data_IF_343841302076
#
_entry.id   IF_343841302076
#
_cell.length_a   1.000
_cell.length_b   1.000
_cell.length_c   1.000
_cell.angle_alpha   90.00
_cell.angle_beta   90.00
_cell.angle_gamma   90.00
#
_symmetry.space_group_name_H-M   'P 1'
#
loop_
_entity.id
_entity.type
_entity.pdbx_description
1 polymer ?
#
# COMPACT_ATOMS: atom_id res chain seq x y z
N UNK A 1 -19.09 21.92 -1.41
CA UNK A 1 -19.96 22.00 -2.42
C UNK A 1 -19.94 21.06 -4.10
N UNK A 2 -18.50 20.38 -4.43
CA UNK A 2 -18.17 19.48 -5.10
C UNK A 2 -18.47 18.61 -4.87
N UNK A 3 -18.64 18.05 -3.29
CA UNK A 3 -19.02 16.52 -2.76
C UNK A 3 -20.41 16.23 -3.11
N UNK A 4 -21.23 17.52 -3.06
CA UNK A 4 -22.90 17.03 -3.62
C UNK A 4 -23.29 16.80 -4.97
N UNK A 5 -22.30 16.61 -6.17
CA UNK A 5 -22.24 16.76 -7.52
C UNK A 5 -21.24 15.93 -8.27
N UNK A 6 -20.69 14.92 -7.36
CA UNK A 6 -20.03 14.43 -8.46
C UNK A 6 -20.36 12.95 -8.47
N UNK A 7 -20.43 12.28 -9.45
CA UNK A 7 -20.97 10.74 -9.73
C UNK A 7 -20.10 10.04 -8.97
N UNK A 8 -19.04 10.07 -9.57
CA UNK A 8 -17.82 8.84 -8.76
C UNK A 8 -16.99 9.66 -8.46
N UNK A 9 -16.56 8.88 -6.72
CA UNK A 9 -15.51 10.08 -5.65
C UNK A 9 -14.43 8.42 -5.32
N UNK A 10 -13.43 8.98 -5.77
CA UNK A 10 -12.03 8.36 -5.28
C UNK A 10 -11.09 9.09 -4.30
N UNK A 11 -11.21 8.39 -2.90
CA UNK A 11 -10.65 7.98 -2.07
C UNK A 11 -9.08 7.73 -1.49
N UNK A 12 -7.83 8.10 -2.13
CA UNK A 12 -7.23 8.05 -1.53
C UNK A 12 -6.17 8.74 -0.46
N UNK A 13 -7.00 9.11 0.69
CA UNK A 13 -6.88 9.80 2.07
C UNK A 13 -6.09 8.43 2.47
N UNK A 14 -5.45 8.44 2.72
CA UNK A 14 -3.77 7.41 3.99
C UNK A 14 -2.98 7.90 4.12
N UNK A 15 -2.32 7.74 5.02
CA UNK A 15 -0.68 7.93 5.40
C UNK A 15 -0.10 6.74 6.56
N UNK A 16 0.87 7.16 6.34
CA UNK A 16 2.19 6.58 7.06
C UNK A 16 2.71 7.24 8.24
N UNK A 17 2.45 8.55 8.06
CA UNK A 17 3.09 9.60 9.37
C UNK A 17 1.71 9.91 9.99
N UNK A 18 2.40 9.76 11.72
CA UNK A 18 1.58 10.19 12.38
C UNK A 18 1.98 11.91 12.88
N UNK A 19 2.82 12.00 12.78
CA UNK A 19 3.57 13.76 13.00
C UNK A 19 2.19 15.04 13.12
N UNK A 20 1.09 14.60 12.14
CA UNK A 20 -0.32 14.97 11.99
C UNK A 20 -1.24 14.53 12.76
N UNK A 21 -1.07 13.77 13.66
CA UNK A 21 -1.59 13.59 14.70
C UNK A 21 -2.01 11.64 14.30
N UNK A 22 -3.25 10.88 15.55
CA UNK A 22 -3.26 9.76 15.48
C UNK A 22 -4.24 8.97 14.25
N UNK A 23 -3.53 8.06 14.04
CA UNK A 23 -4.33 7.51 12.89
C UNK A 23 -5.54 7.35 13.09
N UNK A 24 -6.26 7.12 13.73
CA UNK A 24 -8.09 7.06 14.38
C UNK A 24 -8.81 8.22 13.86
N UNK A 25 -7.76 9.48 13.87
CA UNK A 25 -8.35 10.70 14.00
C UNK A 25 -8.23 10.72 12.39
N UNK A 26 -6.96 10.86 11.85
CA UNK A 26 -6.26 11.35 10.64
C UNK A 26 -7.45 10.47 9.49
N UNK A 27 -7.52 8.95 9.59
CA UNK A 27 -7.42 8.21 9.01
C UNK A 27 -9.66 7.89 8.73
N UNK A 28 -9.39 7.43 9.97
CA UNK A 28 -11.09 6.78 10.71
C UNK A 28 -11.86 8.03 10.92
N UNK A 29 -11.67 9.16 11.64
CA UNK A 29 -12.86 9.79 12.49
C UNK A 29 -12.99 10.71 10.61
N UNK A 30 -11.34 11.34 9.82
CA UNK A 30 -12.25 11.46 8.57
C UNK A 30 -12.52 10.88 7.89
N UNK A 31 -12.30 9.47 7.33
CA UNK A 31 -13.25 8.90 6.58
C UNK A 31 -14.45 8.84 6.99
N UNK A 32 -14.81 8.53 8.30
CA UNK A 32 -16.19 8.88 8.76
C UNK A 32 -17.06 9.97 8.59
N UNK A 33 -16.67 10.92 8.40
CA UNK A 33 -16.90 12.41 8.32
C UNK A 33 -17.45 12.42 6.79
N UNK A 34 -16.80 12.12 5.94
CA UNK A 34 -16.54 12.17 4.77
C UNK A 34 -17.94 11.18 4.11
N UNK A 35 -18.10 9.70 4.51
CA UNK A 35 -18.96 9.19 4.23
C UNK A 35 -20.01 9.96 4.31
N UNK A 36 -20.54 10.67 6.16
CA UNK A 36 -21.33 10.88 6.13
C UNK A 36 -21.92 12.73 5.53
N UNK A 37 -21.10 12.83 4.50
CA UNK A 37 -21.57 13.48 3.49
C UNK A 37 -21.77 13.05 2.44
N UNK A 38 -20.89 12.19 1.69
CA UNK A 38 -21.32 11.39 0.61
C UNK A 38 -22.46 10.46 0.40
N UNK A 39 -23.22 10.40 1.87
CA UNK A 39 -24.32 9.03 1.90
C UNK A 39 -25.22 10.27 1.26
N UNK A 40 -25.44 11.34 1.74
CA UNK A 40 -26.55 12.11 1.18
C UNK A 40 -26.50 12.99 -0.30
N UNK A 41 -25.44 12.27 -0.97
CA UNK A 41 -25.18 12.64 -2.53
C UNK A 41 -25.94 12.04 -3.05
N UNK A 42 -27.27 12.33 -4.02
CA UNK A 42 -28.25 11.67 -4.60
C UNK A 42 -27.58 11.35 -6.14
N UNK A 43 -26.30 11.74 -6.94
CA UNK A 43 -26.10 11.59 -7.97
C UNK A 43 -24.68 10.69 -7.76
N UNK A 44 -24.26 10.23 -6.38
CA UNK A 44 -23.49 9.02 -6.02
C UNK A 44 -23.37 7.84 -6.49
N UNK A 45 -22.88 7.76 -8.02
CA UNK A 45 -22.59 6.28 -8.58
C UNK A 45 -22.15 5.10 -7.89
N UNK A 46 -20.47 5.59 -7.50
CA UNK A 46 -19.45 4.64 -7.33
C UNK A 46 -18.35 5.17 -5.92
N UNK A 47 -18.28 4.98 -5.09
CA UNK A 47 -17.23 5.43 -3.89
C UNK A 47 -16.48 4.67 -3.89
N UNK A 48 -14.46 4.49 -4.51
CA UNK A 48 -13.49 3.88 -4.34
C UNK A 48 -12.61 4.12 -2.93
N UNK A 49 -12.60 3.40 -2.28
CA UNK A 49 -11.46 3.50 -1.04
C UNK A 49 -10.57 2.83 -0.90
N UNK A 50 -9.28 3.61 -1.63
CA UNK A 50 -8.23 2.81 -1.34
C UNK A 50 -7.89 2.66 0.08
N UNK A 51 -7.50 0.89 -0.01
CA UNK A 51 -7.02 0.62 0.99
C UNK A 51 -5.38 0.13 1.39
N UNK A 52 -5.38 -1.35 1.69
CA UNK A 52 -4.16 -2.11 1.37
C UNK A 52 -4.23 -3.39 1.41
N UNK A 53 -3.47 -3.99 1.10
CA UNK A 53 -3.38 -5.84 1.25
C UNK A 53 -3.37 -5.90 3.05
N UNK A 54 -3.67 -6.99 3.58
CA UNK A 54 -3.66 -7.58 4.73
C UNK A 54 -3.91 -6.36 6.10
N UNK A 55 -5.04 -5.46 5.82
CA UNK A 55 -5.33 -4.58 6.52
C UNK A 55 -6.23 -5.04 7.55
N UNK A 56 -7.12 -5.96 7.19
CA UNK A 56 -8.04 -6.78 8.18
C UNK A 56 -7.31 -7.67 9.02
N UNK A 57 -6.53 -8.17 8.36
CA UNK A 57 -5.93 -9.28 9.66
C UNK A 57 -4.41 -8.84 10.69
N UNK A 58 -4.47 -7.47 10.58
CA UNK A 58 -3.03 -7.03 10.92
C UNK A 58 -3.22 -5.91 11.71
N UNK A 59 -3.49 -7.41 13.15
CA UNK A 59 -3.96 -6.38 14.71
C UNK A 59 -3.20 -5.35 15.33
N UNK A 60 -1.86 -5.70 14.70
CA UNK A 60 -0.73 -4.76 15.44
C UNK A 60 -0.45 -3.23 15.15
N UNK A 61 -1.04 -3.06 13.60
CA UNK A 61 -0.96 -1.65 13.17
C UNK A 61 -1.99 -0.99 13.45
N UNK A 62 -1.86 0.15 14.13
CA UNK A 62 -3.11 0.72 13.88
C UNK A 62 -3.39 1.28 12.84
N UNK A 63 -2.40 1.93 11.99
CA UNK A 63 -2.81 2.28 10.95
C UNK A 63 -3.82 1.64 10.15
N UNK A 64 -3.50 0.01 9.98
CA UNK A 64 -4.91 -1.10 9.20
C UNK A 64 -5.95 -1.08 10.04
N UNK A 65 -5.45 -1.08 11.39
CA UNK A 65 -6.85 -0.80 12.05
C UNK A 65 -8.02 0.11 11.81
N UNK A 66 -7.54 1.21 11.57
CA UNK A 66 -7.70 2.88 11.11
C UNK A 66 -8.61 2.27 9.42
N UNK A 67 -7.85 1.90 8.84
CA UNK A 67 -8.08 1.23 7.73
C UNK A 67 -8.98 0.62 7.02
N UNK A 68 -8.73 -0.48 8.20
CA UNK A 68 -10.18 -2.09 8.27
C UNK A 68 -11.84 -0.80 9.01
N UNK A 69 -11.32 -0.21 9.74
CA UNK A 69 -12.87 0.75 10.17
C UNK A 69 -13.42 1.49 9.01
N UNK A 70 -12.76 2.18 8.77
CA UNK A 70 -12.80 3.06 7.50
C UNK A 70 -13.57 2.20 6.13
N UNK A 71 -13.00 0.91 5.67
CA UNK A 71 -13.80 -0.14 4.92
C UNK A 71 -14.94 0.01 5.12
N UNK A 72 -14.98 -0.29 6.49
CA UNK A 72 -16.61 -0.90 7.26
C UNK A 72 -17.63 0.02 7.54
N UNK A 73 -17.18 1.18 7.80
CA UNK A 73 -17.89 2.18 7.55
C UNK A 73 -18.34 3.01 6.05
N UNK A 74 -17.54 2.71 5.43
CA UNK A 74 -17.97 2.67 3.74
C UNK A 74 -18.73 2.01 3.18
N UNK A 75 -18.74 0.34 3.73
CA UNK A 75 -19.24 -0.65 3.21
C UNK A 75 -21.22 -0.44 3.57
N UNK A 76 -21.00 -0.14 4.91
CA UNK A 76 -22.06 0.36 5.77
C UNK A 76 -22.96 1.26 5.09
N UNK A 77 -22.28 2.38 4.61
CA UNK A 77 -23.11 3.37 4.72
C UNK A 77 -23.21 4.24 3.30
N UNK A 78 -22.54 3.19 2.23
CA UNK A 78 -22.87 3.73 0.50
C UNK A 78 -22.70 2.81 0.23
N UNK A 79 -24.12 2.55 -0.60
CA UNK A 79 -24.52 0.99 -1.47
C UNK A 79 -23.23 0.56 -2.57
N UNK A 80 -22.55 1.23 -3.06
CA UNK A 80 -21.56 0.83 -4.36
C UNK A 80 -20.50 1.37 -4.02
N UNK A 81 -19.67 1.06 -2.92
CA UNK A 81 -18.65 0.67 -2.42
C UNK A 81 -17.38 -0.17 -3.00
N UNK A 82 -16.85 0.19 -3.65
CA UNK A 82 -15.50 -0.55 -3.93
C UNK A 82 -14.09 0.02 -2.99
N UNK A 83 -13.91 -0.81 -2.52
CA UNK A 83 -12.94 -1.13 -1.65
C UNK A 83 -11.46 -1.66 -2.48
N UNK A 84 -10.09 -1.08 -2.86
CA UNK A 84 -9.56 -1.44 -3.67
C UNK A 84 -8.23 -1.91 -2.13
N UNK A 85 -7.51 -2.97 -2.42
CA UNK A 85 -6.65 -3.12 -1.40
C UNK A 85 -5.28 -3.75 -2.41
N UNK A 86 -4.47 -2.66 -3.04
CA UNK A 86 -3.10 -2.70 -3.76
C UNK A 86 -2.32 -3.36 -2.94
N UNK A 87 -1.37 -4.02 -3.17
CA UNK A 87 -0.08 -4.84 -2.70
C UNK A 87 0.77 -3.40 -2.78
N UNK A 88 2.08 -3.84 -2.27
CA UNK A 88 2.93 -2.97 -2.40
C UNK A 88 3.30 -1.99 -3.53
N UNK A 89 2.62 -0.71 -3.58
CA UNK A 89 2.79 -0.38 -5.21
C UNK A 89 4.48 0.50 -5.39
N UNK A 90 4.83 -0.24 -7.14
CA UNK A 90 6.34 -0.16 -7.27
C UNK A 90 5.72 0.82 -8.77
N UNK A 91 6.49 1.59 -8.75
CA UNK A 91 6.49 2.85 -10.28
C UNK A 91 7.13 4.18 -9.79
N UNK A 92 6.82 4.95 -11.11
CA UNK A 92 7.91 6.21 -10.93
C UNK A 92 7.09 6.92 -9.89
N UNK A 93 7.95 7.61 -9.00
CA UNK A 93 7.76 8.33 -7.79
C UNK A 93 7.35 7.78 -6.70
N UNK A 94 7.49 6.41 -6.55
CA UNK A 94 6.64 5.52 -5.26
C UNK A 94 7.94 5.66 -4.02
N UNK A 95 7.33 6.16 -2.66
CA UNK A 95 8.07 6.20 -2.07
C UNK A 95 9.12 4.61 -1.34
N UNK A 96 9.03 3.69 -2.06
CA UNK A 96 9.40 2.36 -1.37
C UNK A 96 10.88 2.38 -2.12
N UNK A 97 11.00 2.20 -3.26
CA UNK A 97 12.23 2.28 -3.63
C UNK A 97 12.99 3.97 -3.52
N UNK A 98 12.81 4.62 -3.70
CA UNK A 98 13.07 6.53 -3.72
C UNK A 98 13.94 6.29 -2.01
N UNK A 99 13.23 5.51 -1.36
CA UNK A 99 14.13 5.47 0.26
C UNK A 99 14.66 4.71 0.52
N UNK A 100 14.90 3.30 -0.55
CA UNK A 100 15.95 2.07 -0.64
C UNK A 100 17.07 2.33 -1.59
N UNK A 101 16.70 2.73 -2.43
CA UNK A 101 17.95 3.17 -3.52
C UNK A 101 19.08 3.90 -3.24
N UNK A 102 18.88 4.61 -1.96
CA UNK A 102 19.77 5.67 -1.95
C UNK A 102 20.61 5.36 -1.03
N UNK A 103 20.40 4.07 0.01
CA UNK A 103 20.84 3.31 0.69
C UNK A 103 21.70 2.35 0.33
N UNK A 104 21.57 1.71 -0.85
CA UNK A 104 21.72 0.82 -1.43
C UNK A 104 22.92 1.61 -2.60
N UNK A 105 22.94 2.59 -3.12
CA UNK A 105 23.89 3.70 -3.30
C UNK A 105 25.00 4.05 -2.57
N UNK A 106 24.53 4.10 -1.40
CA UNK A 106 25.71 4.54 -0.16
C UNK A 106 26.60 3.75 0.27
N UNK A 107 25.67 2.77 1.36
CA UNK A 107 25.90 1.63 1.87
C UNK A 107 26.79 0.10 1.30
N UNK A 108 27.96 -0.45 1.87
CA UNK A 108 28.46 -1.37 1.54
C UNK A 108 27.41 -2.32 2.48
N UNK A 109 27.27 -2.40 3.96
CA UNK A 109 25.69 -2.86 4.73
C UNK A 109 24.50 -2.77 4.46
N UNK A 110 23.70 -3.42 4.12
CA UNK A 110 22.44 -3.02 4.26
C UNK A 110 21.25 -3.63 4.95
N UNK A 111 20.49 -3.41 5.68
CA UNK A 111 19.99 -3.58 6.81
C UNK A 111 18.86 -4.43 6.58
N UNK A 112 18.44 -5.49 6.76
CA UNK A 112 17.60 -6.84 6.91
C UNK A 112 17.18 -6.66 7.35
N UNK A 113 15.98 -6.41 7.52
CA UNK A 113 14.46 -6.34 8.91
C UNK A 113 14.17 -7.87 8.79
N UNK A 114 14.76 -8.31 10.17
CA UNK A 114 14.02 -9.14 10.82
C UNK A 114 15.48 -10.30 10.00
N UNK A 115 14.68 -11.70 9.51
CA UNK A 115 15.85 -12.43 8.63
C UNK A 115 15.11 -11.84 7.20
N UNK A 116 14.68 -10.76 7.11
CA UNK A 116 14.15 -10.98 5.22
C UNK A 116 13.18 -11.98 4.33
N UNK A 117 12.89 -13.34 5.32
CA UNK A 117 11.94 -13.98 4.85
C UNK A 117 10.58 -13.62 4.67
N UNK A 118 10.37 -12.40 4.78
CA UNK A 118 8.42 -12.19 5.12
C UNK A 118 8.78 -11.72 3.64
N UNK A 119 7.64 -12.33 2.67
CA UNK A 119 6.74 -12.27 1.65
C UNK A 119 5.91 -10.75 1.50
N UNK A 120 5.94 -10.83 0.32
CA UNK A 120 5.10 -9.33 -0.37
C UNK A 120 4.98 -9.45 -1.78
N UNK A 121 3.83 -8.99 -2.31
CA UNK A 121 3.32 -9.17 -3.78
C UNK A 121 2.89 -8.18 -4.04
N UNK A 122 4.55 -6.99 -4.78
CA UNK A 122 4.61 -5.74 -5.12
C UNK A 122 3.89 -6.05 -6.30
N UNK A 123 2.71 -4.71 -7.10
CA UNK A 123 2.16 -4.30 -7.93
C UNK A 123 2.70 -3.09 -8.66
N UNK A 124 2.48 -2.91 -10.04
CA UNK A 124 2.68 -2.18 -10.65
C UNK A 124 1.70 -0.86 -11.04
N UNK A 125 2.03 0.69 -10.66
CA UNK A 125 0.92 1.67 -10.34
C UNK A 125 0.43 1.74 -11.43
N UNK A 126 0.65 1.89 -13.04
CA UNK A 126 -0.35 1.88 -14.32
C UNK A 126 -1.05 1.07 -14.21
N UNK A 127 -0.83 -0.78 -13.68
CA UNK A 127 -1.99 -2.12 -13.52
C UNK A 127 -2.55 -1.43 -12.89
N UNK A 128 -2.69 -0.93 -11.43
CA UNK A 128 -3.77 -0.39 -10.61
C UNK A 128 -4.70 0.67 -10.98
N UNK A 129 -4.16 1.64 -11.59
CA UNK A 129 -4.77 2.97 -12.61
C UNK A 129 -5.53 2.13 -13.49
N UNK A 130 -5.11 1.41 -14.48
CA UNK A 130 -6.06 1.06 -15.24
C UNK A 130 -7.25 -0.23 -14.93
N UNK A 131 -6.87 -0.80 -13.53
CA UNK A 131 -7.84 -1.71 -12.84
C UNK A 131 -8.80 -0.34 -12.27
N UNK A 132 -8.28 0.51 -11.92
CA UNK A 132 -9.57 1.35 -11.50
C UNK A 132 -10.36 1.96 -12.94
N UNK A 133 -9.91 2.73 -13.80
CA UNK A 133 -10.52 2.87 -15.02
C UNK A 133 -11.47 1.97 -15.13
N UNK A 134 -11.31 0.41 -15.36
CA UNK A 134 -12.22 -0.55 -15.76
C UNK A 134 -13.15 -0.51 -15.12
N UNK A 135 -12.91 -0.51 -13.44
CA UNK A 135 -13.75 -0.37 -12.72
C UNK A 135 -14.64 0.69 -12.51
N UNK A 136 -14.05 1.95 -13.33
CA UNK A 136 -15.23 3.00 -13.28
C UNK A 136 -16.24 2.49 -14.54
N UNK A 137 -15.59 2.17 -15.23
CA UNK A 137 -16.27 2.11 -16.74
C UNK A 137 -17.76 0.77 -16.56
N UNK A 138 -16.95 -0.13 -15.65
CA UNK A 138 -18.08 -1.49 -15.25
C UNK A 138 -19.40 -0.63 -14.47
N UNK A 139 -20.30 -0.50 -15.37
CA UNK A 139 -21.80 -0.67 -14.53
C UNK A 139 -22.41 -1.53 -13.95
N UNK A 140 -21.57 -2.30 -12.99
CA UNK A 140 -22.04 -3.26 -12.07
C UNK A 140 -22.54 -2.53 -10.78
N UNK A 141 -23.56 -2.89 -10.47
CA UNK A 141 -24.06 -2.07 -8.80
C UNK A 141 -23.50 -3.18 -7.84
N UNK A 142 -23.40 -2.10 -6.56
CA UNK A 142 -23.05 -3.06 -5.15
C UNK A 142 -22.20 -2.82 -4.99
N UNK A 143 -21.79 -3.65 -3.59
CA UNK A 143 -19.98 -2.71 -2.86
C UNK A 143 -19.44 -4.34 -3.65
N UNK A 144 -18.27 -4.05 -3.96
CA UNK A 144 -17.30 -5.03 -4.45
C UNK A 144 -15.64 -4.74 -3.46
N UNK A 145 -14.69 -5.44 -3.27
CA UNK A 145 -13.38 -5.41 -2.50
C UNK A 145 -12.88 -6.42 -3.64
N UNK A 146 -11.71 -5.76 -4.33
CA UNK A 146 -10.46 -6.00 -5.26
C UNK A 146 -9.06 -6.11 -4.18
N UNK A 147 -8.34 -7.32 -4.40
CA UNK A 147 -6.95 -7.24 -4.14
C UNK A 147 -6.18 -7.59 -5.11
N UNK A 148 -5.27 -6.46 -5.52
CA UNK A 148 -4.61 -5.93 -6.81
C UNK A 148 -3.13 -6.27 -5.98
N UNK A 149 -2.59 -7.01 -6.39
CA UNK A 149 -1.42 -7.26 -6.31
C UNK A 149 -0.96 -7.91 -7.82
N UNK A 150 0.51 -7.83 -8.00
CA UNK A 150 1.64 -8.56 -8.92
C UNK A 150 1.41 -9.67 -8.80
N UNK A 151 1.95 -10.36 -10.38
CA UNK A 151 1.95 -11.88 -10.57
C UNK A 151 3.09 -12.47 -9.61
N UNK A 152 3.87 -11.79 -9.30
CA UNK A 152 4.70 -12.53 -8.44
C UNK A 152 4.77 -12.22 -7.08
N UNK A 153 5.02 -13.31 -6.11
CA UNK A 153 5.48 -12.94 -4.77
C UNK A 153 7.12 -13.15 -4.14
N UNK A 154 7.64 -12.37 -3.29
CA UNK A 154 8.70 -12.26 -3.10
C UNK A 154 9.40 -12.06 -1.97
N UNK A 155 10.10 -12.47 -1.47
CA UNK A 155 10.74 -12.31 0.19
C UNK A 155 11.64 -10.86 -0.05
N UNK A 156 12.06 -10.11 0.83
CA UNK A 156 12.55 -8.99 0.89
C UNK A 156 13.77 -9.02 0.31
N UNK A 157 14.28 -10.50 0.93
CA UNK A 157 15.96 -10.89 1.14
C UNK A 157 16.31 -10.56 -0.51
N UNK A 158 15.55 -11.51 -1.22
CA UNK A 158 15.46 -11.79 -2.82
C UNK A 158 15.41 -10.25 -3.34
N UNK A 159 14.30 -9.78 -3.12
CA UNK A 159 14.33 -8.38 -3.56
C UNK A 159 15.43 -7.48 -3.64
N UNK A 160 15.96 -7.19 -1.53
CA UNK A 160 17.32 -6.76 -1.96
C UNK A 160 18.21 -7.15 -2.38
N UNK A 161 18.40 -8.32 -2.82
CA UNK A 161 19.67 -8.98 -3.45
C UNK A 161 19.27 -8.87 -5.24
N UNK A 162 18.06 -8.84 -5.76
CA UNK A 162 17.79 -7.74 -6.91
C UNK A 162 18.47 -6.77 -7.04
N UNK A 163 17.83 -5.81 -6.28
CA UNK A 163 18.12 -4.09 -5.99
C UNK A 163 20.11 -4.36 -6.28
N UNK A 164 20.37 -4.86 -5.17
CA UNK A 164 21.73 -4.77 -5.58
C UNK A 164 22.65 -5.01 -6.78
N UNK A 165 22.01 -6.18 -7.61
CA UNK A 165 22.10 -6.79 -8.75
C UNK A 165 22.02 -5.97 -9.68
N UNK A 166 20.80 -5.18 -10.02
CA UNK A 166 20.64 -4.35 -11.03
C UNK A 166 21.63 -2.94 -10.83
N UNK A 167 22.11 -2.48 -9.41
CA UNK A 167 23.04 -1.83 -9.31
C UNK A 167 24.48 -2.22 -9.34
N UNK A 168 24.58 -3.40 -9.93
CA UNK A 168 26.25 -3.56 -10.14
C UNK A 168 26.84 -3.50 -8.80
N UNK A 169 26.15 -3.55 -7.78
CA UNK A 169 26.84 -3.85 -6.22
C UNK A 169 26.79 -4.28 -5.69
N UNK A 170 27.83 -5.10 -4.84
CA UNK A 170 27.91 -6.11 -4.00
C UNK A 170 28.04 -5.51 -2.85
N UNK A 171 26.83 -5.81 -1.96
CA UNK A 171 25.91 -5.78 -0.36
C UNK A 171 26.00 -6.67 -0.02
N UNK A 172 26.48 -6.47 1.67
CA UNK A 172 26.17 -6.92 2.77
C UNK A 172 25.03 -7.22 2.60
N UNK A 173 23.72 -8.29 2.89
CA UNK A 173 22.73 -8.03 3.71
C UNK A 173 22.63 -8.28 5.00
N UNK A 174 22.58 -7.32 6.45
CA UNK A 174 22.60 -7.69 7.68
C UNK A 174 21.41 -7.77 8.13
N UNK A 175 21.07 -9.34 8.69
CA UNK A 175 20.05 -9.67 9.01
C UNK A 175 19.94 -8.67 10.42
N UNK A 176 18.48 -8.03 10.96
CA UNK A 176 18.85 -7.14 11.55
C UNK A 176 17.67 -7.37 12.94
N UNK A 177 17.35 -8.38 13.76
CA UNK A 177 16.15 -8.15 14.72
C UNK A 177 15.45 -7.51 14.64
N UNK A 178 13.95 -7.79 14.91
CA UNK A 178 12.84 -6.20 14.80
C UNK A 178 12.94 -5.88 15.84
N UNK A 179 13.51 -6.47 17.35
CA UNK A 179 13.49 -5.71 18.72
C UNK A 179 14.92 -4.60 18.50
N UNK A 180 16.05 -4.63 17.70
CA UNK A 180 16.78 -3.72 17.34
C UNK A 180 16.42 -2.56 16.68
N UNK A 181 15.82 -2.34 15.84
CA UNK A 181 14.92 -2.01 14.31
C UNK A 181 14.09 -1.36 14.77
N UNK A 182 13.04 -1.59 15.96
CA UNK A 182 11.81 -1.04 16.31
C UNK A 182 12.18 0.46 17.06
N UNK A 183 12.71 0.21 18.24
CA UNK A 183 13.83 1.92 18.44
C UNK A 183 14.28 2.16 17.92
N UNK A 184 15.15 2.38 17.03
CA UNK A 184 16.36 2.44 16.08
C UNK A 184 15.13 3.84 14.96
N UNK A 185 14.10 2.75 14.49
CA UNK A 185 12.94 3.27 13.47
C UNK A 185 12.48 4.73 14.52
N UNK A 186 11.89 4.47 15.95
CA UNK A 186 11.04 5.13 16.91
C UNK A 186 11.76 6.25 16.86
N UNK A 187 13.10 6.63 16.95
CA UNK A 187 14.34 7.23 17.48
C UNK A 187 14.39 8.51 15.78
N UNK A 188 14.71 7.83 14.90
CA UNK A 188 14.50 8.39 13.80
C UNK A 188 12.97 8.91 12.62
N UNK A 189 12.54 8.01 12.99
CA UNK A 189 10.86 9.09 12.25
C UNK A 189 10.42 10.40 13.26
N UNK A 190 11.68 10.93 14.31
CA UNK A 190 10.97 12.12 14.59
C UNK A 190 12.13 13.05 14.01
N UNK A 191 13.12 12.92 12.68
CA UNK A 191 13.64 13.63 12.16
C UNK A 191 13.10 13.63 10.86
N UNK A 192 13.69 14.31 9.96
CA UNK A 192 13.51 14.61 8.32
C UNK A 192 13.87 13.44 7.73
N UNK A 193 15.03 12.62 8.25
CA UNK A 193 16.08 11.79 7.56
C UNK A 193 15.50 10.01 7.50
N UNK A 194 14.41 9.82 8.78
CA UNK A 194 13.70 8.56 8.21
C UNK A 194 13.86 7.94 6.91
N UNK A 195 14.22 6.84 6.93
CA UNK A 195 14.35 5.72 5.55
C UNK A 195 13.17 5.31 6.07
N UNK A 196 12.07 5.05 7.18
CA UNK A 196 11.18 4.33 7.78
C UNK A 196 10.11 5.08 8.51
N UNK A 197 8.60 4.75 8.57
CA UNK A 197 8.34 5.16 9.78
C UNK A 197 8.29 3.49 10.41
N UNK A 198 7.68 3.76 11.90
CA UNK A 198 7.50 2.62 13.11
C UNK A 198 5.80 1.70 11.91
N UNK A 199 5.25 2.32 11.83
CA UNK A 199 4.27 1.71 10.95
C UNK A 199 4.71 0.89 9.90
N UNK A 200 5.62 1.70 9.17
CA UNK A 200 6.28 0.82 7.80
C UNK A 200 7.20 0.02 8.00
N UNK A 201 7.56 -0.08 9.55
CA UNK A 201 8.43 -1.63 9.37
C UNK A 201 7.54 -2.69 10.03
N UNK A 202 6.29 -2.57 10.53
CA UNK A 202 4.93 -4.07 10.48
C UNK A 202 5.14 -4.47 9.35
N UNK A 203 5.11 -3.52 8.05
CA UNK A 203 5.46 -4.80 7.24
C UNK A 203 6.14 -5.48 6.65
N UNK A 204 7.78 -5.35 7.26
CA UNK A 204 8.04 -6.31 6.95
C UNK A 204 8.81 -7.86 8.15
N UNK A 205 7.04 -7.78 9.15
CA UNK A 205 7.16 -8.99 10.38
C UNK A 205 5.61 -9.52 9.61
N UNK A 206 5.18 -9.46 8.54
CA UNK A 206 4.16 -10.57 8.18
C UNK A 206 4.23 -10.35 6.55
N UNK A 207 3.77 -11.74 6.19
CA UNK A 207 3.44 -11.55 4.65
C UNK A 207 2.11 -10.48 4.22
N UNK A 208 2.57 -9.95 2.92
CA UNK A 208 1.78 -8.95 2.63
C UNK A 208 1.20 -9.65 0.89
N UNK A 209 0.40 -10.31 0.87
CA UNK A 209 0.38 -11.48 -0.18
C UNK A 209 -1.50 -11.07 -0.01
N UNK A 210 -1.90 -11.28 -1.63
CA UNK A 210 -3.34 -11.79 -1.99
C UNK A 210 -3.55 -13.01 -1.67
N UNK A 211 -4.88 -12.79 -0.88
CA UNK A 211 -5.26 -14.31 -0.12
C UNK A 211 -6.30 -14.92 -1.16
N UNK A 212 -6.48 -13.98 -2.25
CA UNK A 212 -7.49 -14.85 -3.19
C UNK A 212 -9.19 -14.74 -2.86
N UNK A 213 -9.67 -14.59 -1.64
CA UNK A 213 -11.06 -14.27 -1.02
C UNK A 213 -11.96 -13.57 -1.81
N UNK A 214 -11.24 -12.12 -2.56
CA UNK A 214 -11.70 -11.28 -3.00
C UNK A 214 -12.14 -11.09 -4.60
N UNK A 215 -12.55 -10.27 -5.06
CA UNK A 215 -11.86 -10.21 -6.62
C UNK A 215 -10.57 -9.42 -6.51
N UNK A 216 -10.11 -9.89 -8.13
CA UNK A 216 -8.38 -9.48 -8.31
C UNK A 216 -8.73 -9.02 -9.71
N UNK A 217 -7.28 -8.94 -10.59
CA UNK A 217 -6.86 -8.51 -11.94
C UNK A 217 -7.43 -9.18 -12.76
N UNK A 218 -7.89 -10.68 -12.72
CA UNK A 218 -8.79 -11.70 -13.35
C UNK A 218 -10.10 -10.99 -13.26
N UNK A 219 -10.67 -10.98 -13.01
CA UNK A 219 -11.93 -10.22 -12.45
C UNK A 219 -12.59 -9.06 -13.81
N UNK A 220 -11.18 -8.41 -14.16
CA UNK A 220 -11.25 -7.26 -14.55
C UNK A 220 -10.29 -7.34 -16.30
N UNK A 221 -10.09 -8.66 -16.44
CA UNK A 221 -9.16 -9.39 -17.31
C UNK A 221 -8.10 -8.27 -17.77
N UNK A 222 -7.04 -8.26 -16.77
CA UNK A 222 -6.12 -7.59 -16.67
C UNK A 222 -5.05 -8.53 -16.31
N UNK A 223 -4.00 -8.81 -16.95
CA UNK A 223 -2.98 -9.56 -16.73
C UNK A 223 -1.68 -8.24 -16.37
N UNK A 224 -1.34 -8.80 -14.86
CA UNK A 224 -0.42 -7.19 -14.34
C UNK A 224 1.02 -7.63 -14.76
N UNK A 225 1.50 -6.84 -15.00
CA UNK A 225 3.31 -6.57 -15.06
C UNK A 225 3.90 -7.21 -14.17
N UNK A 226 5.23 -7.79 -14.48
CA UNK A 226 5.93 -8.35 -13.28
C UNK A 226 7.28 -7.21 -13.19
N UNK A 227 6.87 -6.71 -11.82
CA UNK A 227 7.50 -5.68 -11.04
C UNK A 227 8.97 -5.63 -10.88
N UNK A 228 9.55 -6.65 -11.20
CA UNK A 228 10.73 -6.82 -10.99
C UNK A 228 11.72 -6.03 -12.34
N UNK A 229 11.23 -6.05 -13.67
CA UNK A 229 11.44 -5.56 -14.56
C UNK A 229 10.72 -3.93 -14.69
N UNK A 230 10.04 -3.72 -13.93
CA UNK A 230 9.69 -2.22 -13.11
C UNK A 230 10.73 -1.86 -12.49
N UNK A 231 11.32 -2.17 -11.36
CA UNK A 231 12.29 -2.03 -10.71
C UNK A 231 13.24 -1.89 -11.21
N UNK A 232 14.04 -2.38 -11.76
CA UNK A 232 14.87 -2.91 -12.43
C UNK A 232 15.33 -0.90 -13.21
N UNK A 233 14.51 -1.48 -14.12
CA UNK A 233 13.97 0.18 -14.74
C UNK A 233 13.98 1.08 -14.40
N UNK A 234 13.53 1.42 -13.23
CA UNK A 234 13.76 2.56 -11.74
C UNK A 234 15.04 2.42 -11.39
N UNK A 235 15.82 1.18 -10.94
CA UNK A 235 16.82 1.77 -10.50
C UNK A 235 18.12 1.89 -11.03
N UNK A 236 18.24 1.53 -12.69
CA UNK A 236 19.13 1.78 -13.43
C UNK A 236 19.31 3.47 -13.62
N UNK A 237 18.49 4.23 -13.76
CA UNK A 237 18.24 5.50 -13.97
C UNK A 237 19.05 6.29 -12.59
#
# INVERSE_FOLDING_TARGET
>A
MVLKNSDIFINLKTTYDQKKGNFNSTIFKFNKKLVSILKQNISLEKYIFFSGLGVDIDKNSKRSIAVHKSEKEALKNIKNTIIIRPGVIIGGGDLFLKRLIPIFKSSFFVPLFGNGLTNFQPVFIDDVSFAIEKIIENNSKGSSLYELAGPRVICYKDYFNFIANCLKKTRVLVPTPMSIMKPIISIAEKTPFSPLTSEQLLLFEKDNIQQNIDKTFENLNINPQDTLEITKNIVEK
#
